data_IF_259299409005
#
_entry.id   IF_259299409005
#
_cell.length_a   1.000
_cell.length_b   1.000
_cell.length_c   1.000
_cell.angle_alpha   90.00
_cell.angle_beta   90.00
_cell.angle_gamma   90.00
#
_symmetry.space_group_name_H-M   'P 1'
#
loop_
_entity.id
_entity.type
_entity.pdbx_description
1 polymer ?
#
# COMPACT_ATOMS: atom_id res chain seq x y z
N UNK A 1 -18.83 5.86 18.95
CA UNK A 1 -17.46 5.50 18.78
C UNK A 1 -16.87 3.89 18.66
N UNK A 2 -15.73 3.44 18.24
CA UNK A 2 -15.36 2.00 18.15
C UNK A 2 -13.82 2.44 17.65
N UNK A 3 -12.97 1.80 18.83
CA UNK A 3 -11.64 1.90 19.43
C UNK A 3 -11.13 0.27 18.92
N UNK A 4 -9.72 0.19 18.32
CA UNK A 4 -9.43 -1.14 18.46
C UNK A 4 -7.79 -0.57 19.04
N UNK A 5 -7.82 -1.62 20.08
CA UNK A 5 -6.87 -1.14 21.42
C UNK A 5 -5.49 -2.08 21.31
N UNK A 6 -5.61 -3.23 20.57
CA UNK A 6 -4.63 -3.95 20.29
C UNK A 6 -5.00 -5.26 19.07
N UNK A 7 -4.13 -5.24 18.22
CA UNK A 7 -3.75 -6.19 17.25
C UNK A 7 -3.00 -7.30 17.27
N UNK A 8 -3.43 -8.62 16.99
CA UNK A 8 -2.39 -9.24 17.23
C UNK A 8 -2.62 -10.46 16.14
N UNK A 9 -1.60 -11.03 15.55
CA UNK A 9 -1.38 -12.04 14.63
C UNK A 9 -0.93 -13.49 15.05
N UNK A 10 -2.15 -14.35 15.42
CA UNK A 10 -1.16 -15.60 15.67
C UNK A 10 -1.06 -16.18 14.68
N UNK A 11 -0.71 -17.55 14.96
CA UNK A 11 0.27 -18.70 14.26
C UNK A 11 -0.95 -19.68 13.51
N UNK A 12 -0.39 -20.22 12.09
CA UNK A 12 -1.70 -20.68 11.50
C UNK A 12 -1.95 -21.91 12.33
N UNK A 13 -3.43 -21.77 11.65
CA UNK A 13 -4.27 -22.83 12.59
C UNK A 13 -5.10 -23.47 11.75
N UNK A 14 -5.97 -24.86 11.86
CA UNK A 14 -7.10 -24.54 11.59
C UNK A 14 -8.69 -23.73 11.46
N UNK A 15 -9.20 -23.30 11.09
CA UNK A 15 -10.69 -23.20 11.01
C UNK A 15 -11.44 -24.05 11.39
N UNK A 16 -11.40 -24.78 11.64
CA UNK A 16 -12.34 -25.89 12.45
C UNK A 16 -12.28 -25.48 14.02
N UNK A 17 -13.25 -25.01 14.68
CA UNK A 17 -13.05 -24.66 16.12
C UNK A 17 -13.68 -26.05 16.77
N UNK A 18 -13.86 -27.28 16.54
CA UNK A 18 -13.61 -28.56 17.31
C UNK A 18 -12.61 -29.90 17.50
N UNK A 19 -11.77 -29.06 16.64
CA UNK A 19 -10.44 -29.73 16.47
C UNK A 19 -9.36 -29.78 17.74
N UNK A 20 -9.03 -30.66 18.19
CA UNK A 20 -8.17 -30.87 19.52
C UNK A 20 -7.16 -30.38 19.21
N UNK A 21 -6.21 -30.66 17.72
CA UNK A 21 -5.30 -29.79 17.90
C UNK A 21 -5.24 -28.68 15.95
N UNK A 22 -5.08 -27.62 16.38
CA UNK A 22 -5.34 -26.75 15.71
C UNK A 22 -4.17 -26.34 14.49
N UNK A 23 -3.04 -26.95 15.29
CA UNK A 23 -2.17 -26.83 14.31
C UNK A 23 -1.44 -27.11 13.04
N UNK A 24 -1.32 -26.48 11.86
CA UNK A 24 -1.99 -26.79 10.55
C UNK A 24 -0.17 -26.94 9.71
N UNK A 25 0.22 -27.67 9.23
CA UNK A 25 1.23 -27.86 8.08
C UNK A 25 1.52 -27.40 6.98
N UNK A 26 1.89 -26.43 5.55
CA UNK A 26 2.31 -26.27 4.85
C UNK A 26 1.56 -27.17 4.08
N UNK A 27 2.32 -28.20 4.38
CA UNK A 27 2.02 -29.76 3.72
C UNK A 27 0.70 -30.27 3.74
N UNK A 28 -0.01 -30.06 4.58
CA UNK A 28 -1.37 -29.91 5.07
C UNK A 28 -1.99 -29.56 4.25
N UNK A 29 -1.86 -28.17 4.40
CA UNK A 29 -2.33 -26.93 3.46
C UNK A 29 -2.41 -27.56 1.85
N UNK A 30 -1.56 -28.15 1.50
CA UNK A 30 -1.15 -28.50 -0.11
C UNK A 30 -2.07 -29.24 -0.58
N UNK A 31 -1.75 -30.66 0.48
CA UNK A 31 -3.10 -31.97 -0.08
C UNK A 31 -4.27 -31.67 0.52
N UNK A 32 -4.76 -30.84 1.27
CA UNK A 32 -6.12 -30.48 0.93
C UNK A 32 -6.87 -29.24 0.78
N UNK A 33 -6.16 -28.65 -0.22
CA UNK A 33 -6.35 -27.71 -0.86
C UNK A 33 -6.96 -26.53 -0.19
N UNK A 34 -6.19 -26.07 1.29
CA UNK A 34 -6.53 -25.17 1.69
C UNK A 34 -5.81 -24.13 2.19
N UNK A 35 -5.78 -22.66 2.37
CA UNK A 35 -5.09 -21.66 3.03
C UNK A 35 -4.15 -21.86 4.14
N UNK A 36 -2.44 -21.50 4.04
CA UNK A 36 -1.85 -21.63 4.91
C UNK A 36 -2.01 -20.27 6.03
N UNK A 37 -2.94 -20.23 6.70
CA UNK A 37 -3.16 -18.83 7.00
C UNK A 37 -3.51 -18.72 8.90
N UNK A 38 -3.20 -17.57 9.57
CA UNK A 38 -3.41 -17.30 10.91
C UNK A 38 -4.65 -16.43 10.98
N UNK A 39 -5.34 -16.46 12.25
CA UNK A 39 -6.02 -15.63 12.92
C UNK A 39 -5.25 -13.90 12.65
N UNK A 40 -6.11 -12.97 12.67
CA UNK A 40 -6.16 -11.57 13.01
C UNK A 40 -7.10 -11.68 14.65
N UNK A 41 -6.61 -11.13 15.68
CA UNK A 41 -6.93 -11.38 16.46
C UNK A 41 -7.01 -9.55 17.09
N UNK A 42 -8.03 -9.10 17.68
CA UNK A 42 -8.42 -7.42 18.26
C UNK A 42 -8.46 -7.37 19.25
N UNK A 43 -8.22 -6.49 19.78
CA UNK A 43 -8.86 -6.34 21.39
C UNK A 43 -10.10 -4.61 20.91
N UNK A 44 -11.45 -4.90 20.92
CA UNK A 44 -12.64 -3.67 20.71
C UNK A 44 -13.05 -2.96 21.89
N UNK A 45 -12.74 -2.06 21.98
CA UNK A 45 -13.35 -1.22 22.94
C UNK A 45 -15.06 -0.18 21.67
N UNK A 46 -16.25 -0.45 22.17
CA UNK A 46 -16.86 0.51 21.89
C UNK A 46 -18.32 1.17 22.95
N UNK A 47 -19.27 1.65 22.28
CA UNK A 47 -19.73 2.82 23.30
C UNK A 47 -21.69 2.38 22.96
N UNK A 48 -22.27 1.35 23.66
CA UNK A 48 -23.38 1.68 23.12
C UNK A 48 -24.18 1.11 24.89
N UNK A 49 -25.07 2.42 24.70
CA UNK A 49 -26.06 3.40 25.11
C UNK A 49 -25.54 3.85 26.48
N UNK A 50 -24.29 4.65 26.09
CA UNK A 50 -23.63 4.82 27.56
C UNK A 50 -22.78 4.60 27.96
N UNK A 51 -23.13 2.83 28.13
CA UNK A 51 -22.11 2.07 28.60
C UNK A 51 -20.67 1.68 27.34
N UNK A 52 -19.75 1.44 28.29
CA UNK A 52 -17.93 1.07 27.49
C UNK A 52 -18.57 -0.56 27.28
N UNK A 53 -18.10 -0.66 26.21
CA UNK A 53 -18.08 -2.63 26.35
C UNK A 53 -16.69 -2.80 25.88
N UNK A 54 -15.76 -3.75 26.63
CA UNK A 54 -14.72 -4.58 26.05
C UNK A 54 -14.58 -5.64 25.98
N UNK A 55 -13.80 -6.27 24.34
CA UNK A 55 -13.98 -7.10 24.06
C UNK A 55 -12.63 -7.70 23.90
N UNK A 56 -12.08 -8.50 24.45
CA UNK A 56 -10.58 -8.96 23.92
C UNK A 56 -10.58 -10.26 23.31
N UNK A 57 -9.18 -10.56 22.46
CA UNK A 57 -9.49 -11.66 21.39
C UNK A 57 -10.69 -12.15 20.39
N UNK A 58 -11.05 -10.75 20.06
CA UNK A 58 -11.94 -11.02 18.71
C UNK A 58 -11.68 -11.33 17.40
N UNK A 59 -12.12 -12.55 16.82
CA UNK A 59 -11.42 -12.71 15.43
C UNK A 59 -11.64 -11.95 14.23
N UNK A 60 -11.22 -11.37 13.81
CA UNK A 60 -11.77 -10.22 12.50
C UNK A 60 -11.26 -10.79 11.31
N UNK A 61 -10.47 -12.06 10.90
CA UNK A 61 -9.84 -12.47 9.95
C UNK A 61 -9.19 -12.99 9.68
N UNK A 62 -8.58 -13.72 8.65
CA UNK A 62 -7.23 -14.43 8.61
C UNK A 62 -6.31 -13.82 7.65
N UNK A 63 -5.13 -14.36 7.73
CA UNK A 63 -4.05 -13.42 7.25
C UNK A 63 -3.26 -14.92 6.78
N UNK A 64 -3.02 -15.00 5.03
CA UNK A 64 -2.10 -15.96 4.64
C UNK A 64 -0.87 -15.95 5.52
N UNK A 65 -0.04 -16.83 6.05
CA UNK A 65 1.43 -16.63 6.28
C UNK A 65 2.37 -17.51 5.39
N UNK A 66 3.55 -15.90 4.78
CA UNK A 66 4.58 -17.02 4.19
C UNK A 66 5.01 -17.52 5.02
N UNK A 67 5.71 -19.10 4.22
CA UNK A 67 6.29 -20.12 4.55
C UNK A 67 7.83 -19.09 5.13
N UNK A 68 8.13 -19.76 6.50
CA UNK A 68 9.71 -19.60 6.88
C UNK A 68 9.58 -18.30 7.31
N UNK A 69 8.65 -17.27 7.17
CA UNK A 69 8.61 -16.17 8.19
C UNK A 69 8.23 -16.22 9.63
N UNK A 70 8.60 -15.33 10.60
CA UNK A 70 8.70 -15.28 11.93
C UNK A 70 7.14 -16.11 12.64
N UNK A 71 5.93 -16.33 11.77
CA UNK A 71 4.74 -16.93 12.58
C UNK A 71 4.93 -18.03 11.91
N UNK A 72 5.28 -18.37 10.53
CA UNK A 72 5.44 -19.53 10.04
C UNK A 72 5.68 -21.14 10.94
N UNK A 73 5.01 -22.16 11.60
CA UNK A 73 5.85 -23.26 12.14
C UNK A 73 7.13 -23.64 11.36
N UNK A 74 7.08 -23.64 10.77
CA UNK A 74 8.87 -23.70 10.18
C UNK A 74 9.78 -23.00 10.29
N UNK A 75 9.59 -22.03 10.80
CA UNK A 75 10.57 -20.93 11.25
C UNK A 75 11.53 -21.66 12.45
N UNK A 76 12.79 -21.57 11.72
CA UNK A 76 14.01 -21.78 12.93
C UNK A 76 13.96 -23.49 13.70
N UNK A 77 13.14 -24.56 12.51
CA UNK A 77 13.44 -25.78 12.88
C UNK A 77 14.46 -26.27 12.24
N UNK A 78 14.25 -27.53 12.94
CA UNK A 78 15.96 -28.72 12.55
C UNK A 78 15.36 -29.11 11.71
N UNK A 79 16.27 -30.04 11.18
CA UNK A 79 16.25 -31.06 9.69
C UNK A 79 15.51 -32.43 9.88
N UNK A 80 15.91 -32.67 11.42
CA UNK A 80 14.86 -33.87 11.75
C UNK A 80 13.41 -33.14 11.83
N UNK A 81 12.79 -31.92 12.22
CA UNK A 81 11.48 -31.79 12.62
C UNK A 81 10.84 -31.20 11.41
N UNK A 82 11.70 -30.32 10.05
CA UNK A 82 11.26 -30.20 9.00
C UNK A 82 11.14 -31.81 8.39
N UNK A 83 11.80 -32.84 8.55
CA UNK A 83 11.49 -34.34 7.83
C UNK A 83 9.84 -34.97 8.58
N UNK A 84 10.12 -34.42 9.83
CA UNK A 84 8.93 -34.78 10.35
C UNK A 84 7.58 -34.39 9.97
N UNK A 85 7.55 -33.41 9.95
CA UNK A 85 6.30 -32.47 9.13
C UNK A 85 6.25 -32.43 7.44
N UNK A 86 7.13 -33.37 6.70
CA UNK A 86 6.91 -33.61 5.75
C UNK A 86 7.77 -32.66 4.66
N UNK A 87 8.03 -31.87 5.05
CA UNK A 87 8.66 -30.11 5.12
C UNK A 87 10.35 -30.54 4.17
N UNK A 88 10.50 -30.09 3.33
CA UNK A 88 11.86 -30.23 2.76
C UNK A 88 13.25 -29.13 3.35
N UNK A 89 14.10 -29.31 3.89
CA UNK A 89 15.15 -28.63 4.41
C UNK A 89 15.85 -27.23 3.61
N UNK A 90 16.33 -27.91 2.17
CA UNK A 90 16.56 -27.07 1.15
C UNK A 90 15.25 -25.81 0.61
N UNK A 91 14.30 -26.31 1.28
CA UNK A 91 12.94 -25.30 0.58
C UNK A 91 13.23 -23.93 0.65
N UNK A 92 13.61 -22.89 0.72
CA UNK A 92 14.29 -21.33 0.90
C UNK A 92 12.80 -20.68 1.23
N UNK A 93 11.75 -21.20 1.16
CA UNK A 93 10.65 -20.54 1.50
C UNK A 93 10.02 -19.44 0.74
N UNK A 94 9.25 -17.99 1.74
CA UNK A 94 9.42 -17.01 1.23
C UNK A 94 8.37 -16.42 0.04
N UNK A 95 7.15 -17.97 0.08
CA UNK A 95 6.01 -17.67 -0.59
C UNK A 95 4.74 -18.17 0.24
N UNK A 96 3.93 -18.48 -0.80
CA UNK A 96 2.14 -18.62 0.28
C UNK A 96 1.83 -19.73 0.06
N UNK A 97 0.73 -20.62 0.44
CA UNK A 97 -0.05 -21.66 -0.04
C UNK A 97 -1.17 -21.57 0.37
N UNK A 98 -2.19 -21.25 -0.82
CA UNK A 98 -3.57 -20.41 -0.73
C UNK A 98 -3.82 -21.81 -1.78
N UNK A 99 -4.80 -22.20 -1.13
CA UNK A 99 -6.19 -23.01 -1.80
C UNK A 99 -4.86 -23.80 -2.30
N UNK A 100 -4.01 -24.80 -1.30
CA UNK A 100 -3.65 -26.08 -1.62
C UNK A 100 -2.54 -25.16 -2.82
N UNK A 101 -2.39 -24.09 -3.56
CA UNK A 101 -1.11 -23.79 -4.69
C UNK A 101 -0.58 -23.13 -4.05
N UNK A 102 0.75 -23.14 -4.31
CA UNK A 102 2.04 -22.42 -3.77
C UNK A 102 1.72 -20.77 -4.81
N UNK A 103 2.17 -20.23 -3.85
CA UNK A 103 2.06 -18.50 -5.15
C UNK A 103 3.08 -17.83 -4.19
N UNK A 104 3.95 -17.28 -5.42
CA UNK A 104 5.06 -16.11 -5.04
C UNK A 104 4.17 -14.70 -5.36
N UNK A 105 4.84 -13.41 -4.23
CA UNK A 105 4.17 -12.09 -4.83
C UNK A 105 5.37 -11.48 -5.58
N UNK A 106 5.03 -11.36 -7.03
CA UNK A 106 6.08 -10.72 -7.38
C UNK A 106 6.33 -9.38 -7.11
N UNK A 107 7.77 -8.78 -7.28
CA UNK A 107 8.09 -7.76 -7.30
C UNK A 107 7.25 -6.10 -8.11
N UNK A 108 6.95 -5.53 -7.77
CA UNK A 108 5.89 -4.58 -8.65
C UNK A 108 7.02 -3.11 -8.42
N UNK A 109 7.69 -2.76 -9.46
CA UNK A 109 8.43 -1.33 -9.92
C UNK A 109 7.09 -0.43 -10.11
N UNK A 110 7.30 0.95 -9.64
CA UNK A 110 6.64 2.24 -10.22
C UNK A 110 6.92 2.90 -9.74
N UNK A 111 7.17 3.90 -10.60
CA UNK A 111 7.55 5.80 -10.39
C UNK A 111 6.91 5.93 -9.02
N UNK A 112 7.82 6.66 -8.48
CA UNK A 112 7.86 7.09 -6.78
C UNK A 112 6.84 8.58 -7.03
N UNK A 113 5.52 8.14 -5.64
CA UNK A 113 4.97 9.67 -5.29
C UNK A 113 5.35 10.33 -4.68
N UNK A 114 4.70 11.55 -4.89
CA UNK A 114 5.19 12.63 -4.58
C UNK A 114 6.70 13.21 -4.70
N UNK A 115 6.47 13.20 -5.90
CA UNK A 115 8.05 13.14 -6.79
C UNK A 115 7.73 14.54 -7.67
N UNK A 116 8.31 15.36 -8.39
CA UNK A 116 8.15 15.88 -9.59
C UNK A 116 8.86 15.22 -10.99
N UNK A 117 8.06 14.94 -11.42
CA UNK A 117 8.94 14.10 -12.65
C UNK A 117 9.05 14.92 -13.88
N UNK A 118 9.39 15.22 -14.31
CA UNK A 118 9.10 16.11 -15.53
C UNK A 118 9.89 15.24 -16.63
N UNK A 119 8.51 15.70 -18.02
CA UNK A 119 8.30 14.41 -19.23
C UNK A 119 8.93 15.90 -20.29
N UNK A 120 9.25 15.13 -21.56
CA UNK A 120 8.98 15.66 -22.77
C UNK A 120 8.46 14.78 -23.82
N UNK A 121 7.60 15.63 -24.37
CA UNK A 121 6.93 14.73 -25.43
C UNK A 121 7.72 14.94 -26.92
N UNK A 122 8.70 14.90 -27.34
CA UNK A 122 9.18 15.28 -28.59
C UNK A 122 8.53 15.15 -29.52
N UNK A 123 6.97 14.39 -30.01
CA UNK A 123 6.53 14.59 -31.32
C UNK A 123 4.99 15.47 -30.72
N UNK A 124 4.88 15.99 -29.63
CA UNK A 124 3.97 16.96 -29.09
C UNK A 124 4.32 18.51 -29.11
N UNK A 125 6.05 18.30 -29.01
CA UNK A 125 6.23 19.87 -28.44
C UNK A 125 5.84 20.53 -27.40
N UNK A 126 5.41 19.29 -26.40
CA UNK A 126 5.30 18.94 -25.10
C UNK A 126 5.95 19.06 -24.10
N UNK A 127 6.50 19.74 -23.32
CA UNK A 127 7.54 19.47 -21.61
C UNK A 127 6.13 19.72 -20.62
N UNK A 128 6.02 18.89 -20.02
CA UNK A 128 5.04 18.74 -18.81
C UNK A 128 6.24 18.14 -17.48
N UNK A 129 5.40 18.77 -16.32
CA UNK A 129 6.12 18.50 -14.65
C UNK A 129 4.73 18.29 -14.47
N UNK A 130 4.95 16.76 -13.77
CA UNK A 130 4.05 15.95 -13.20
C UNK A 130 3.97 15.80 -11.39
N UNK A 131 3.26 15.89 -10.63
CA UNK A 131 3.37 15.07 -9.18
C UNK A 131 1.87 14.83 -9.01
N UNK A 132 2.33 13.27 -8.38
CA UNK A 132 1.17 12.10 -7.80
C UNK A 132 1.28 12.80 -6.25
N UNK A 133 1.03 13.39 -5.79
CA UNK A 133 0.74 13.84 -4.15
C UNK A 133 -0.23 12.83 -3.88
N UNK A 134 0.49 11.68 -2.67
CA UNK A 134 -0.20 11.22 -1.85
C UNK A 134 -0.35 10.93 -0.34
N UNK A 135 -1.32 10.99 -0.14
CA UNK A 135 -1.55 10.76 1.52
C UNK A 135 -2.25 9.72 2.07
N UNK A 136 -2.33 9.01 3.35
CA UNK A 136 -3.45 8.42 3.66
C UNK A 136 -4.54 8.09 3.32
N UNK A 137 -5.46 9.26 2.76
CA UNK A 137 -6.55 9.18 3.01
C UNK A 137 -6.83 10.06 1.39
N UNK A 138 -5.71 10.40 0.76
CA UNK A 138 -6.16 11.37 -0.58
C UNK A 138 -4.76 10.76 -1.56
N UNK A 139 -5.36 11.03 -2.77
CA UNK A 139 -4.30 10.81 -3.81
C UNK A 139 -4.84 11.98 -4.86
N UNK A 140 -3.85 12.96 -5.13
CA UNK A 140 -4.49 14.35 -6.24
C UNK A 140 -3.14 13.82 -6.91
N UNK A 141 -3.60 14.01 -8.92
CA UNK A 141 -2.37 14.56 -10.22
C UNK A 141 -2.76 15.77 -9.80
N UNK A 142 -1.15 16.36 -10.49
CA UNK A 142 -1.55 18.07 -10.87
C UNK A 142 -0.10 17.56 -12.07
N UNK A 143 -0.43 18.27 -13.07
CA UNK A 143 0.64 18.84 -14.03
C UNK A 143 0.81 19.85 -14.25
N UNK A 144 1.83 20.60 -14.72
CA UNK A 144 2.04 22.05 -15.30
C UNK A 144 2.66 21.25 -16.86
N UNK A 145 2.27 21.79 -17.41
CA UNK A 145 2.29 21.64 -19.42
C UNK A 145 2.34 23.15 -20.19
N UNK A 146 2.88 22.70 -20.98
CA UNK A 146 3.75 24.08 -21.82
C UNK A 146 2.43 23.54 -22.76
N UNK A 147 1.24 24.41 -23.52
CA UNK A 147 1.05 24.11 -24.49
C UNK A 147 0.66 25.73 -25.84
N UNK A 148 0.82 25.89 -27.06
CA UNK A 148 1.41 27.12 -28.05
C UNK A 148 2.43 28.09 -26.82
N UNK A 149 3.20 27.60 -26.39
CA UNK A 149 3.69 28.72 -25.56
C UNK A 149 3.43 29.48 -24.47
N UNK A 150 2.55 28.77 -23.69
CA UNK A 150 1.65 29.23 -22.67
C UNK A 150 1.75 27.86 -21.72
N UNK A 151 1.66 28.50 -20.58
CA UNK A 151 1.95 27.69 -19.44
C UNK A 151 0.32 27.21 -18.64
N UNK A 152 0.35 26.27 -18.32
CA UNK A 152 -1.15 25.57 -17.92
C UNK A 152 -0.98 24.88 -16.76
N UNK A 153 -2.54 25.13 -15.90
CA UNK A 153 -2.18 24.14 -14.70
C UNK A 153 -3.01 22.89 -14.90
N UNK A 154 -3.30 21.60 -14.83
CA UNK A 154 -4.27 20.53 -14.70
C UNK A 154 -4.23 20.04 -13.66
N UNK A 155 -5.46 19.86 -12.86
CA UNK A 155 -5.73 19.12 -11.81
C UNK A 155 -6.25 17.99 -11.87
N UNK A 156 -6.96 16.99 -11.28
CA UNK A 156 -7.67 15.90 -11.33
C UNK A 156 -9.24 16.12 -10.20
N UNK A 157 -9.38 17.31 -9.90
CA UNK A 157 -10.37 17.86 -9.45
C UNK A 157 -10.65 19.20 -10.35
N UNK A 158 -10.19 19.89 -11.37
CA UNK A 158 -10.66 20.58 -12.44
C UNK A 158 -10.82 19.80 -13.66
N UNK A 159 -12.19 20.34 -14.10
CA UNK A 159 -12.50 19.97 -15.87
C UNK A 159 -11.68 20.55 -16.65
N UNK A 160 -11.08 21.82 -16.49
CA UNK A 160 -10.75 22.28 -17.66
C UNK A 160 -9.09 22.58 -17.21
N UNK A 161 -8.07 22.70 -18.34
CA UNK A 161 -6.79 23.41 -18.08
C UNK A 161 -6.56 25.02 -17.50
N UNK A 162 -6.42 25.13 -16.78
CA UNK A 162 -6.16 26.52 -16.13
C UNK A 162 -4.59 27.38 -16.52
N UNK A 163 -4.92 28.53 -17.12
CA UNK A 163 -3.70 29.32 -17.13
C UNK A 163 -2.59 29.77 -15.84
N UNK A 164 -1.67 29.30 -15.50
CA UNK A 164 -0.98 29.05 -14.51
C UNK A 164 -0.91 30.66 -13.93
N UNK A 165 -0.94 31.86 -14.61
CA UNK A 165 -1.14 33.34 -14.28
C UNK A 165 -2.50 33.40 -13.54
N UNK A 166 -3.42 32.78 -13.87
CA UNK A 166 -4.79 32.84 -12.80
C UNK A 166 -4.74 31.74 -11.16
N UNK A 167 -3.75 30.97 -11.31
CA UNK A 167 -3.26 30.13 -10.47
C UNK A 167 -2.88 31.15 -9.42
N UNK A 168 -1.53 31.41 -9.65
CA UNK A 168 -0.77 32.59 -8.95
C UNK A 168 -2.23 33.26 -8.39
N UNK A 169 -2.95 34.25 -8.89
CA UNK A 169 -3.97 34.85 -8.91
C UNK A 169 -4.54 34.58 -7.58
N UNK A 170 -5.30 33.45 -7.76
CA UNK A 170 -5.82 32.91 -6.96
C UNK A 170 -5.06 31.92 -5.52
N UNK A 171 -3.76 32.13 -5.46
CA UNK A 171 -2.66 32.15 -4.51
C UNK A 171 -2.75 33.53 -3.71
N UNK A 172 -3.52 34.51 -4.48
CA UNK A 172 -3.23 35.44 -3.81
C UNK A 172 -1.78 36.75 -3.76
N UNK A 173 -0.97 36.28 -5.32
CA UNK A 173 -0.24 37.06 -5.87
C UNK A 173 -1.25 37.92 -6.81
N UNK A 174 -0.57 39.05 -6.67
CA UNK A 174 -1.19 40.59 -7.29
C UNK A 174 -0.52 40.96 -8.41
N UNK A 175 0.88 40.84 -7.70
CA UNK A 175 1.84 41.63 -9.11
C UNK A 175 2.25 40.33 -10.32
N UNK A 176 1.94 41.24 -11.40
CA UNK A 176 2.57 40.44 -13.04
C UNK A 176 3.57 40.50 -12.83
N UNK A 177 5.09 40.97 -11.99
CA UNK A 177 6.24 40.94 -11.89
C UNK A 177 6.34 39.84 -11.41
N UNK A 178 5.93 39.69 -10.19
CA UNK A 178 6.23 38.57 -9.23
C UNK A 178 5.78 36.99 -9.67
N UNK A 179 4.95 36.98 -10.27
CA UNK A 179 4.18 35.99 -11.40
C UNK A 179 5.65 35.30 -12.10
N UNK A 180 6.11 36.73 -12.95
CA UNK A 180 7.10 36.60 -14.29
C UNK A 180 8.19 35.78 -13.54
N UNK A 181 9.23 36.77 -12.08
CA UNK A 181 10.28 36.27 -11.81
C UNK A 181 9.72 34.70 -10.88
N UNK A 182 8.80 34.39 -10.37
CA UNK A 182 8.36 33.04 -9.78
C UNK A 182 8.64 31.91 -10.83
N UNK A 183 8.27 32.51 -12.62
CA UNK A 183 8.09 31.45 -13.53
C UNK A 183 9.36 31.40 -14.15
N UNK A 184 9.98 32.62 -14.00
CA UNK A 184 11.09 32.71 -14.60
C UNK A 184 12.08 32.31 -14.52
N UNK A 185 12.69 32.25 -12.87
CA UNK A 185 13.17 32.06 -12.21
C UNK A 185 14.49 33.11 -11.91
N UNK A 186 15.90 32.51 -12.16
CA UNK A 186 16.69 33.86 -12.23
C UNK A 186 17.10 33.76 -13.93
N UNK A 187 16.40 33.16 -14.74
CA UNK A 187 17.10 33.61 -15.95
C UNK A 187 16.47 34.67 -16.69
N UNK A 188 18.02 35.68 -16.75
CA UNK A 188 17.66 37.27 -17.41
C UNK A 188 17.03 37.00 -18.73
N UNK A 189 17.12 35.88 -19.18
CA UNK A 189 16.65 35.73 -21.03
C UNK A 189 14.81 36.06 -20.90
N UNK A 190 14.36 36.32 -19.59
CA UNK A 190 13.07 36.47 -19.78
C UNK A 190 12.50 37.24 -19.36
N UNK A 191 13.40 38.18 -18.63
CA UNK A 191 13.36 39.19 -17.79
C UNK A 191 12.69 40.56 -18.38
#
# INVERSE_FOLDING_TARGET
>A
DRKYTNITVGHPERADPDAIDRSITPHECRLRDITYSAFIYVDIEYTRGGKIVRRKNVPIGRLPIMLRSNKCWLAGQDEATLARMNECPLDPGGYFVVKGTEKVILVQEQLSKNRIIVEADSRKEVVQASVTSSTHERKSKSYVLTKHGLIYVKHNSLNEDIPIVVVFRAMGIQSDKEILQLVAGQDETYA
#
